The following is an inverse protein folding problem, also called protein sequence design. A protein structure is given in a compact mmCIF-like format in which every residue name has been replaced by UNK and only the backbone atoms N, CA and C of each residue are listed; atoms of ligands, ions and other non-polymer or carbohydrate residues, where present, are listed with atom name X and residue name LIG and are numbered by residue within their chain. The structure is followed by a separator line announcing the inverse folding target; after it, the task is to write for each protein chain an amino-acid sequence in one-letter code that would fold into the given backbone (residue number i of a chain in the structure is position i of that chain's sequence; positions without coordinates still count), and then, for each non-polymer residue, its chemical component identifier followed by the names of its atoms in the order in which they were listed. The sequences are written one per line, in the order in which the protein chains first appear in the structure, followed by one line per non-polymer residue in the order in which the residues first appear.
data_IF_315206396619
#
_entry.id   IF_315206396619
#
_cell.length_a   1.000
_cell.length_b   1.000
_cell.length_c   1.000
_cell.angle_alpha   90.00
_cell.angle_beta   90.00
_cell.angle_gamma   90.00
#
_symmetry.space_group_name_H-M   'P 1'
#
loop_
_entity.id
_entity.type
_entity.pdbx_description
1 polymer ?
#
# COMPACT_ATOMS: atom_id res chain seq x y z
N UNK A 1 0.22 -34.07 52.36
CA UNK A 1 0.42 -33.00 52.27
C UNK A 1 1.70 -32.78 51.14
N UNK A 2 2.10 -33.16 49.76
CA UNK A 2 3.17 -33.50 48.89
C UNK A 2 2.93 -33.70 47.36
N UNK A 3 2.04 -32.81 46.72
CA UNK A 3 1.61 -32.58 45.86
C UNK A 3 2.44 -31.03 44.94
N UNK A 4 2.62 -29.95 45.77
CA UNK A 4 3.19 -28.92 45.49
C UNK A 4 4.77 -29.09 45.75
N UNK A 5 4.96 -29.71 46.44
CA UNK A 5 7.16 -29.87 46.32
C UNK A 5 7.58 -30.22 45.35
N UNK A 6 6.63 -31.38 44.40
CA UNK A 6 7.44 -32.04 43.30
C UNK A 6 7.10 -30.70 41.84
N UNK A 7 6.37 -30.07 42.04
CA UNK A 7 6.03 -28.64 40.98
C UNK A 7 7.10 -27.39 41.30
N UNK A 8 8.02 -27.92 42.57
CA UNK A 8 9.01 -26.80 42.50
C UNK A 8 9.94 -27.36 42.24
N UNK A 9 10.30 -28.65 42.26
CA UNK A 9 11.81 -28.94 42.15
C UNK A 9 11.50 -29.05 39.91
N UNK A 10 10.79 -29.56 39.71
CA UNK A 10 10.71 -29.72 38.35
C UNK A 10 10.82 -28.35 37.37
N UNK A 11 10.02 -27.09 37.99
CA UNK A 11 10.43 -26.00 37.41
C UNK A 11 11.84 -25.16 37.64
N UNK A 12 12.53 -25.90 38.77
CA UNK A 12 14.30 -25.68 38.87
C UNK A 12 15.32 -26.49 37.84
N UNK A 13 14.85 -27.33 37.66
CA UNK A 13 15.31 -27.89 36.25
C UNK A 13 15.05 -27.49 35.36
N UNK A 14 14.07 -27.31 35.18
CA UNK A 14 13.66 -27.07 34.28
C UNK A 14 14.13 -25.16 33.29
N UNK A 15 14.31 -24.46 34.32
CA UNK A 15 15.12 -23.69 34.34
C UNK A 15 16.56 -23.18 34.16
N UNK A 16 17.19 -24.40 34.78
CA UNK A 16 18.56 -24.31 35.08
C UNK A 16 19.14 -25.03 33.61
N UNK A 17 18.56 -25.70 33.13
CA UNK A 17 18.86 -26.34 31.70
C UNK A 17 18.74 -25.57 30.04
N UNK A 18 17.26 -24.46 30.26
CA UNK A 18 17.46 -23.00 29.44
C UNK A 18 18.36 -22.35 29.50
N UNK A 19 18.93 -21.90 31.00
CA UNK A 19 20.08 -20.56 30.51
C UNK A 19 21.19 -21.24 29.81
N UNK A 20 21.87 -22.29 29.93
CA UNK A 20 23.11 -23.17 29.29
C UNK A 20 22.85 -23.18 27.91
N UNK A 21 22.07 -23.31 27.69
CA UNK A 21 21.46 -23.27 25.98
C UNK A 21 21.54 -21.97 25.48
N UNK A 22 21.87 -21.16 26.59
CA UNK A 22 21.65 -19.32 25.53
C UNK A 22 22.75 -18.61 25.57
N UNK A 23 23.53 -19.24 26.39
CA UNK A 23 25.58 -19.30 26.34
C UNK A 23 26.62 -19.72 25.69
N UNK A 24 26.23 -20.66 24.70
CA UNK A 24 26.78 -21.79 23.92
C UNK A 24 27.16 -21.26 22.70
N UNK A 25 26.52 -20.14 22.10
CA UNK A 25 26.94 -19.78 20.77
C UNK A 25 27.53 -18.31 20.93
N UNK A 26 28.66 -17.70 21.69
CA UNK A 26 29.30 -16.97 21.35
C UNK A 26 30.90 -16.86 21.56
N UNK A 27 32.14 -17.53 20.54
CA UNK A 27 33.16 -16.78 20.62
C UNK A 27 34.51 -17.46 21.40
N UNK A 28 34.92 -18.59 20.63
CA UNK A 28 36.27 -18.44 20.26
C UNK A 28 36.67 -19.26 19.36
N UNK A 29 37.45 -18.10 18.13
CA UNK A 29 38.46 -18.89 17.65
C UNK A 29 39.26 -17.66 17.04
N UNK A 30 39.93 -17.30 17.52
CA UNK A 30 41.69 -16.37 16.83
C UNK A 30 42.68 -16.92 16.70
N UNK A 31 43.44 -17.54 15.52
CA UNK A 31 44.46 -17.31 15.26
C UNK A 31 45.13 -18.56 14.74
N UNK A 32 45.10 -18.94 13.40
CA UNK A 32 46.01 -19.19 12.56
C UNK A 32 45.97 -18.76 11.04
N UNK A 33 46.66 -17.71 10.70
CA UNK A 33 47.87 -17.49 9.30
C UNK A 33 47.69 -18.88 8.19
N UNK A 34 47.53 -18.19 6.68
CA UNK A 34 48.15 -18.84 5.89
C UNK A 34 46.91 -19.45 4.81
N UNK A 35 46.14 -19.53 4.36
CA UNK A 35 46.14 -19.59 2.62
C UNK A 35 45.47 -18.71 1.77
N UNK A 36 46.02 -17.04 1.58
CA UNK A 36 46.37 -16.83 0.42
C UNK A 36 44.76 -16.60 -0.95
N UNK A 37 45.08 -15.10 -1.16
CA UNK A 37 44.43 -14.12 -2.33
C UNK A 37 43.88 -15.48 -3.30
N UNK A 38 42.66 -15.14 -3.84
CA UNK A 38 41.76 -15.22 -5.15
C UNK A 38 41.01 -15.07 -5.86
N UNK A 39 40.35 -14.04 -5.69
CA UNK A 39 39.13 -13.34 -6.96
C UNK A 39 38.80 -12.51 -6.05
N UNK A 40 39.42 -11.15 -6.19
CA UNK A 40 39.23 -9.60 -6.35
C UNK A 40 40.07 -9.04 -7.08
N UNK A 41 39.84 -9.73 -8.71
CA UNK A 41 40.57 -8.52 -10.03
C UNK A 41 40.38 -8.88 -11.39
N UNK A 42 39.10 -8.58 -11.87
CA UNK A 42 39.11 -8.13 -13.38
C UNK A 42 37.52 -7.79 -13.93
N UNK A 43 36.99 -6.05 -13.44
CA UNK A 43 35.91 -5.54 -14.03
C UNK A 43 37.04 -4.04 -14.14
N UNK A 44 38.17 -3.98 -14.63
CA UNK A 44 38.64 -3.17 -15.38
C UNK A 44 39.48 -3.11 -16.57
N UNK A 45 38.98 -3.58 -17.72
CA UNK A 45 39.11 -2.62 -18.87
C UNK A 45 38.69 -3.45 -20.21
N UNK A 46 38.02 -2.39 -20.75
CA UNK A 46 37.19 -2.08 -21.81
C UNK A 46 38.04 -2.74 -22.81
N UNK A 47 37.44 -3.59 -23.88
CA UNK A 47 37.24 -3.83 -25.23
C UNK A 47 36.22 -4.81 -25.69
N UNK A 48 35.21 -4.44 -26.56
CA UNK A 48 34.65 -4.73 -27.50
C UNK A 48 35.18 -6.12 -28.25
N UNK A 49 34.66 -7.61 -28.86
CA UNK A 49 34.60 -7.87 -30.39
C UNK A 49 33.20 -7.67 -30.55
N UNK A 50 32.92 -7.25 -31.50
CA UNK A 50 32.29 -7.92 -32.90
C UNK A 50 32.36 -9.05 -33.58
N UNK A 51 31.78 -10.32 -33.94
CA UNK A 51 31.58 -11.22 -34.63
C UNK A 51 30.12 -11.44 -34.91
N UNK A 52 29.45 -11.74 -36.07
CA UNK A 52 28.27 -12.20 -36.68
C UNK A 52 28.02 -13.56 -36.94
N UNK A 53 26.85 -14.03 -36.93
CA UNK A 53 26.64 -15.19 -37.86
C UNK A 53 26.75 -16.91 -37.26
N UNK A 54 25.62 -17.27 -36.76
CA UNK A 54 24.91 -18.67 -37.33
C UNK A 54 23.50 -18.73 -36.90
N UNK A 55 22.59 -19.33 -37.87
CA UNK A 55 21.74 -19.19 -37.80
C UNK A 55 21.11 -20.62 -36.87
N UNK A 56 19.97 -20.59 -36.91
CA UNK A 56 18.45 -21.27 -36.81
C UNK A 56 17.43 -21.69 -35.63
N UNK A 57 16.38 -21.27 -35.83
CA UNK A 57 15.58 -22.27 -35.94
C UNK A 57 14.68 -22.77 -34.80
N UNK A 58 14.03 -21.39 -33.62
CA UNK A 58 12.73 -21.99 -32.64
C UNK A 58 11.94 -20.98 -32.29
N UNK A 59 10.95 -20.37 -33.80
CA UNK A 59 9.87 -19.56 -33.89
C UNK A 59 8.91 -19.98 -35.06
N UNK A 60 8.32 -20.96 -35.37
CA UNK A 60 7.36 -21.28 -36.37
C UNK A 60 6.44 -22.40 -36.26
N UNK A 61 6.15 -22.02 -34.68
CA UNK A 61 4.92 -23.16 -34.70
C UNK A 61 3.55 -22.52 -34.04
N UNK A 62 3.07 -21.38 -33.68
CA UNK A 62 1.89 -20.68 -33.00
C UNK A 62 1.16 -19.89 -33.90
N UNK A 63 1.69 -19.60 -35.64
CA UNK A 63 0.99 -18.50 -36.25
C UNK A 63 0.10 -18.82 -37.40
N UNK A 64 0.08 -20.55 -36.90
CA UNK A 64 -0.84 -21.64 -38.16
C UNK A 64 -1.91 -22.13 -37.54
N UNK A 65 -2.67 -21.94 -36.22
CA UNK A 65 -3.80 -22.67 -35.80
C UNK A 65 -4.90 -21.59 -35.43
N UNK A 66 -4.73 -19.97 -35.40
CA UNK A 66 -5.79 -19.36 -35.76
C UNK A 66 -6.43 -18.58 -36.73
N UNK A 67 -5.71 -19.16 -37.58
CA UNK A 67 -6.19 -19.13 -39.26
C UNK A 67 -7.00 -19.75 -39.55
N UNK A 68 -7.47 -21.10 -38.75
CA UNK A 68 -7.93 -22.34 -39.62
C UNK A 68 -9.22 -22.58 -38.97
N UNK A 69 -9.57 -21.16 -37.57
CA UNK A 69 -10.82 -21.06 -37.18
C UNK A 69 -12.03 -20.14 -37.58
N UNK A 70 -11.34 -19.21 -38.30
CA UNK A 70 -12.19 -18.05 -38.71
C UNK A 70 -13.08 -18.01 -39.63
N UNK A 71 -12.45 -19.48 -40.34
CA UNK A 71 -13.25 -19.74 -41.76
C UNK A 71 -14.40 -21.10 -41.90
N UNK A 72 -15.60 -21.03 -40.85
CA UNK A 72 -16.24 -21.82 -40.95
C UNK A 72 -17.58 -21.47 -39.75
N UNK A 73 -18.03 -19.67 -40.11
CA UNK A 73 -19.02 -19.97 -39.22
C UNK A 73 -20.09 -18.47 -40.30
N UNK A 74 -20.13 -18.86 -42.01
CA UNK A 74 -21.10 -18.20 -42.55
C UNK A 74 -21.61 -19.12 -42.97
N UNK A 75 -22.97 -18.93 -42.87
CA UNK A 75 -24.07 -19.90 -42.92
C UNK A 75 -25.23 -19.77 -41.76
N UNK A 76 -25.77 -18.46 -41.84
CA UNK A 76 -27.53 -18.71 -41.67
C UNK A 76 -27.87 -17.43 -42.53
N UNK A 77 -29.23 -17.18 -43.07
CA UNK A 77 -29.40 -16.64 -43.87
C UNK A 77 -30.49 -15.61 -43.15
N UNK A 78 -30.43 -14.46 -43.57
CA UNK A 78 -31.15 -13.19 -43.63
C UNK A 78 -32.95 -13.35 -43.28
N UNK A 79 -33.33 -12.92 -41.94
CA UNK A 79 -34.67 -12.88 -42.21
C UNK A 79 -34.93 -11.09 -41.54
N UNK A 80 -34.96 -10.14 -42.34
CA UNK A 80 -35.74 -8.64 -42.25
C UNK A 80 -37.05 -9.00 -41.14
N UNK A 81 -36.64 -8.21 -40.29
CA UNK A 81 -38.21 -7.19 -40.05
C UNK A 81 -37.85 -6.21 -38.85
N UNK A 82 -38.07 -5.06 -38.92
CA UNK A 82 -38.24 -3.80 -38.16
C UNK A 82 -39.33 -3.59 -37.87
N UNK A 83 -39.33 -2.81 -36.35
CA UNK A 83 -40.29 -2.83 -35.21
C UNK A 83 -40.53 -3.56 -33.92
N UNK A 84 -39.86 -2.93 -33.25
CA UNK A 84 -40.47 -2.31 -32.10
C UNK A 84 -39.64 -1.55 -30.85
N UNK A 85 -39.99 -0.35 -30.08
CA UNK A 85 -39.27 0.96 -29.43
C UNK A 85 -39.20 0.74 -28.44
N UNK A 86 -37.89 0.28 -27.60
CA UNK A 86 -37.43 1.65 -26.92
C UNK A 86 -38.43 1.96 -25.52
N UNK A 87 -38.70 0.96 -24.48
CA UNK A 87 -39.01 2.14 -22.96
C UNK A 87 -37.98 2.47 -22.56
N UNK A 88 -37.61 3.64 -22.18
CA UNK A 88 -36.85 4.42 -21.55
C UNK A 88 -37.67 5.08 -19.88
N UNK A 89 -37.31 5.32 -19.27
CA UNK A 89 -37.96 5.05 -17.53
C UNK A 89 -38.23 6.72 -17.55
N UNK A 90 -39.61 6.80 -16.21
CA UNK A 90 -40.77 7.80 -15.83
C UNK A 90 -40.18 8.89 -15.47
N UNK A 91 -41.42 9.90 -15.69
CA UNK A 91 -41.16 10.91 -14.63
C UNK A 91 -42.74 11.46 -14.77
N UNK A 92 -43.39 12.50 -14.10
CA UNK A 92 -44.84 12.45 -13.67
C UNK A 92 -45.16 13.67 -14.03
N UNK A 93 -46.67 13.87 -14.00
CA UNK A 93 -47.06 14.97 -13.79
C UNK A 93 -48.49 14.65 -13.05
N UNK A 94 -48.50 15.91 -12.14
CA UNK A 94 -50.09 16.15 -10.95
C UNK A 94 -51.24 16.36 -11.81
N UNK A 95 -52.49 16.28 -11.25
CA UNK A 95 -52.41 17.44 -10.18
C UNK A 95 -53.42 17.21 -8.71
N UNK A 96 -53.40 18.14 -8.07
CA UNK A 96 -53.97 18.32 -6.86
C UNK A 96 -55.57 18.99 -7.05
N UNK A 97 -56.37 19.57 -6.35
CA UNK A 97 -56.16 18.94 -5.10
C UNK A 97 -57.74 18.75 -4.41
N UNK A 98 -58.03 18.39 -2.98
CA UNK A 98 -58.39 18.81 -1.93
C UNK A 98 -58.20 18.59 -0.34
N UNK A 99 -58.60 19.29 0.63
CA UNK A 99 -58.41 19.69 2.19
C UNK A 99 -59.21 18.35 2.93
N UNK A 100 -58.68 18.33 3.68
CA UNK A 100 -59.25 18.36 5.44
C UNK A 100 -57.96 18.31 6.22
N UNK A 101 -57.85 19.18 7.19
CA UNK A 101 -57.33 18.75 8.53
C UNK A 101 -58.02 18.25 9.40
N UNK A 102 -57.88 17.62 10.90
CA UNK A 102 -56.78 17.72 11.41
C UNK A 102 -56.60 16.70 12.20
N UNK A 103 -55.70 16.17 12.76
CA UNK A 103 -55.29 15.58 14.17
C UNK A 103 -53.92 15.75 14.11
N UNK A 104 -53.26 15.66 15.66
CA UNK A 104 -51.85 15.62 16.37
C UNK A 104 -51.98 14.54 16.72
N UNK A 105 -51.11 13.48 16.26
CA UNK A 105 -50.41 12.28 17.00
C UNK A 105 -48.94 12.21 17.11
N UNK A 106 -48.06 12.55 18.57
CA UNK A 106 -46.65 11.89 18.26
C UNK A 106 -46.69 10.20 17.67
N UNK A 107 -46.17 10.14 16.55
CA UNK A 107 -45.91 8.80 16.37
C UNK A 107 -44.04 8.70 16.21
N UNK A 108 -43.65 7.85 16.93
CA UNK A 108 -42.39 7.58 16.42
C UNK A 108 -41.62 7.03 15.17
N UNK A 109 -40.56 8.27 14.76
CA UNK A 109 -40.45 7.90 13.63
C UNK A 109 -39.70 6.35 13.90
N UNK A 110 -39.75 5.27 13.13
CA UNK A 110 -38.78 4.51 12.65
C UNK A 110 -37.96 5.29 12.21
N UNK A 111 -36.93 4.74 12.95
CA UNK A 111 -34.94 5.05 12.57
C UNK A 111 -35.01 4.56 11.19
N UNK A 112 -34.93 5.22 9.88
CA UNK A 112 -34.30 4.27 8.88
C UNK A 112 -32.93 3.47 8.81
N UNK A 113 -33.00 2.35 9.09
CA UNK A 113 -31.71 1.84 8.89
C UNK A 113 -30.68 2.19 8.08
N UNK A 114 -29.39 3.22 8.14
CA UNK A 114 -28.81 3.55 7.79
C UNK A 114 -28.43 2.49 6.23
N UNK A 115 -28.74 2.95 5.82
CA UNK A 115 -27.77 1.78 4.20
C UNK A 115 -26.81 2.17 4.00
N UNK A 116 -25.86 1.33 4.70
CA UNK A 116 -24.47 1.12 5.12
C UNK A 116 -24.66 1.08 2.95
N UNK A 117 -23.99 1.94 2.38
CA UNK A 117 -23.55 1.29 0.66
C UNK A 117 -22.58 0.56 0.94
N UNK A 118 -22.97 -1.02 0.69
CA UNK A 118 -22.50 -1.98 0.50
C UNK A 118 -21.64 -1.96 -0.79
N UNK A 119 -20.28 -0.61 -0.38
CA UNK A 119 -19.24 -0.62 -1.11
C UNK A 119 -18.76 -2.04 -2.10
N UNK A 120 -18.38 -2.38 -2.78
CA UNK A 120 -17.94 -3.65 -3.38
C UNK A 120 -17.03 -3.92 -2.69
N UNK A 121 -16.32 -4.43 -1.99
CA UNK A 121 -15.41 -4.36 -1.32
C UNK A 121 -14.71 -5.87 -1.71
N UNK A 122 -13.45 -5.23 -2.38
CA UNK A 122 -12.72 -6.10 -3.12
C UNK A 122 -11.61 -7.12 -1.83
N UNK A 123 -11.62 -8.41 -1.56
CA UNK A 123 -10.53 -8.52 -0.69
C UNK A 123 -9.88 -9.89 -1.25
N UNK A 124 -8.19 -9.28 -1.11
CA UNK A 124 -7.42 -10.38 -1.09
C UNK A 124 -6.73 -11.04 -0.02
N UNK A 125 -7.28 -12.34 0.06
CA UNK A 125 -7.24 -13.15 0.98
C UNK A 125 -5.72 -13.30 1.41
N UNK A 126 -5.32 -13.96 2.98
CA UNK A 126 -3.68 -13.97 3.30
C UNK A 126 -3.15 -14.65 2.74
N UNK A 127 -3.26 -15.85 1.87
CA UNK A 127 -2.89 -16.88 1.07
C UNK A 127 -2.66 -16.60 -0.03
N UNK A 128 -3.43 -15.62 -0.45
CA UNK A 128 -3.08 -15.12 -1.97
C UNK A 128 -1.81 -14.46 -2.48
N UNK A 129 -1.46 -14.94 -3.76
CA UNK A 129 -0.30 -14.24 -4.29
C UNK A 129 -0.17 -13.85 -5.16
N UNK A 130 -0.47 -12.61 -5.60
CA UNK A 130 -0.79 -12.06 -7.03
C UNK A 130 0.26 -11.52 -7.56
N UNK A 131 0.82 -11.86 -8.81
CA UNK A 131 1.90 -11.36 -9.49
C UNK A 131 1.78 -10.76 -11.01
N UNK A 132 1.80 -9.79 -10.93
CA UNK A 132 1.07 -8.78 -11.49
C UNK A 132 0.62 -7.26 -11.82
N UNK A 133 -0.03 -6.73 -12.55
CA UNK A 133 -0.47 -5.18 -12.36
C UNK A 133 -2.51 -5.84 -12.17
N UNK A 134 -2.38 -4.65 -10.59
CA UNK A 134 -3.50 -4.71 -9.85
C UNK A 134 -4.28 -3.56 -10.46
N UNK A 135 -5.44 -3.50 -11.59
CA UNK A 135 -6.18 -2.43 -11.30
C UNK A 135 -7.42 -2.57 -10.98
N UNK A 136 -7.93 -1.83 -9.86
CA UNK A 136 -9.56 -1.72 -9.29
C UNK A 136 -10.42 -0.15 -8.96
N UNK A 137 -11.36 -0.63 -8.88
CA UNK A 137 -12.14 1.12 -8.91
C UNK A 137 -12.89 0.23 -7.41
N UNK A 138 -12.63 1.19 -6.55
CA UNK A 138 -13.84 1.42 -5.11
C UNK A 138 -12.51 1.00 -4.16
N UNK A 139 -13.27 0.07 -3.32
CA UNK A 139 -12.48 -0.78 -2.48
C UNK A 139 -11.72 -1.65 -2.09
N UNK A 140 -10.15 -1.44 -1.95
CA UNK A 140 -9.80 -2.90 -1.93
C UNK A 140 -9.26 -3.24 -0.66
N UNK A 141 -9.07 -4.05 -0.13
CA UNK A 141 -8.09 -4.42 0.93
C UNK A 141 -7.53 -5.67 0.89
N UNK A 142 -6.20 -5.66 1.03
CA UNK A 142 -4.95 -6.68 0.33
C UNK A 142 -4.42 -7.04 1.69
N UNK A 143 -4.90 -8.63 2.06
CA UNK A 143 -4.28 -9.10 2.83
C UNK A 143 -2.71 -10.20 2.68
N UNK A 144 -2.87 -10.35 1.66
CA UNK A 144 -1.98 -11.35 0.85
C UNK A 144 -0.78 -11.00 0.29
N UNK A 145 0.28 -11.27 -0.56
CA UNK A 145 1.19 -10.85 -0.97
C UNK A 145 0.73 -10.63 -2.24
N UNK A 146 1.43 -9.70 -2.96
CA UNK A 146 1.04 -8.87 -4.21
C UNK A 146 2.64 -7.98 -4.48
N UNK A 147 2.92 -8.58 -6.12
CA UNK A 147 4.22 -8.42 -6.83
C UNK A 147 3.64 -8.18 -8.23
N UNK A 148 3.87 -6.76 -8.25
CA UNK A 148 3.15 -5.71 -9.62
C UNK A 148 3.09 -4.08 -9.14
N UNK A 149 2.63 -3.74 -10.00
CA UNK A 149 1.64 -2.48 -9.89
C UNK A 149 0.55 -2.38 -9.32
N UNK A 150 0.39 -1.60 -8.64
CA UNK A 150 -0.89 -1.66 -7.28
C UNK A 150 -1.92 -0.32 -8.34
N UNK A 151 -3.05 0.13 -8.81
CA UNK A 151 -3.21 1.41 -9.67
C UNK A 151 -4.90 1.15 -8.79
N UNK A 152 -5.85 1.90 -7.93
CA UNK A 152 -6.95 1.94 -7.77
C UNK A 152 -7.16 3.19 -7.58
N UNK A 153 -8.60 3.15 -8.18
CA UNK A 153 -9.64 4.32 -7.87
C UNK A 153 -10.23 4.29 -6.92
N UNK A 154 -9.89 4.76 -5.57
CA UNK A 154 -10.74 4.87 -4.24
C UNK A 154 -9.68 4.27 -2.56
N UNK A 155 -10.32 3.78 -2.11
CA UNK A 155 -10.10 3.20 -0.76
C UNK A 155 -8.67 2.01 -0.32
N UNK A 156 -7.60 2.11 -0.50
CA UNK A 156 -6.87 1.13 -0.68
C UNK A 156 -6.55 0.69 1.09
N UNK A 157 -6.81 -0.31 1.38
CA UNK A 157 -6.71 -0.95 2.85
C UNK A 157 -5.38 -1.92 2.90
N UNK A 158 -4.20 -2.04 3.25
CA UNK A 158 -3.07 -3.17 3.20
C UNK A 158 -2.37 -3.36 4.35
N UNK A 159 -2.59 -4.63 4.60
CA UNK A 159 -2.04 -5.53 5.74
C UNK A 159 -1.64 -6.40 5.87
N UNK A 160 -0.95 -6.91 4.52
CA UNK A 160 -0.20 -8.23 3.93
C UNK A 160 1.19 -7.32 3.06
N UNK A 161 2.19 -8.08 2.56
CA UNK A 161 3.27 -7.49 1.84
C UNK A 161 2.91 -6.65 0.04
N UNK A 162 3.36 -5.82 0.36
CA UNK A 162 3.51 -5.07 -1.75
C UNK A 162 4.82 -5.03 -1.75
N UNK A 163 4.81 -5.18 -3.42
CA UNK A 163 5.75 -5.17 -3.97
C UNK A 163 6.40 -4.29 -4.94
N UNK A 164 5.86 -2.79 -5.44
CA UNK A 164 5.51 -2.23 -6.73
C UNK A 164 5.66 -0.85 -6.18
N UNK A 165 4.91 -0.05 -6.74
CA UNK A 165 4.38 1.10 -7.01
C UNK A 165 3.28 1.29 -6.72
N UNK A 166 3.10 1.48 -5.79
CA UNK A 166 1.20 2.09 -5.71
C UNK A 166 0.31 3.22 -5.59
N UNK A 167 -0.14 3.65 -6.46
CA UNK A 167 -1.39 4.51 -6.92
C UNK A 167 -3.10 4.53 -6.12
N UNK A 168 -3.16 5.07 -5.80
CA UNK A 168 -4.41 5.30 -4.76
C UNK A 168 -4.73 6.64 -4.51
N UNK A 169 -6.31 6.83 -4.19
CA UNK A 169 -6.62 8.01 -3.91
C UNK A 169 -6.79 8.34 -2.44
N UNK A 170 -7.37 6.99 -1.58
CA UNK A 170 -6.53 6.69 -0.13
C UNK A 170 -6.05 5.62 0.42
N UNK A 171 -4.84 5.60 1.06
CA UNK A 171 -3.91 4.58 1.69
C UNK A 171 -4.68 4.65 3.04
N UNK A 172 -5.01 3.02 3.96
CA UNK A 172 -4.73 2.89 4.90
C UNK A 172 -3.80 1.42 4.78
N UNK A 173 -2.75 1.81 5.99
CA UNK A 173 -2.05 0.49 6.25
C UNK A 173 -1.90 0.12 7.29
N UNK A 174 -2.19 -1.46 7.77
CA UNK A 174 -1.96 -1.53 9.30
C UNK A 174 -1.37 -3.01 9.48
N UNK A 175 0.02 -2.89 9.56
CA UNK A 175 0.76 -4.16 10.06
C UNK A 175 1.23 -4.88 8.21
N UNK A 176 1.25 -4.09 7.42
CA UNK A 176 2.02 -4.15 6.22
C UNK A 176 3.30 -4.07 5.87
N UNK A 177 4.08 -4.64 4.67
CA UNK A 177 5.18 -4.33 4.70
C UNK A 177 5.17 -4.04 3.08
N UNK A 178 5.68 -2.55 2.73
CA UNK A 178 5.41 -1.95 1.54
C UNK A 178 7.04 -1.55 1.04
N UNK A 179 7.33 -2.05 0.00
CA UNK A 179 8.51 -2.11 -0.49
C UNK A 179 8.37 -1.45 -2.09
N UNK A 180 8.67 -0.22 -2.31
CA UNK A 180 8.48 0.37 -3.51
C UNK A 180 7.82 2.04 -3.27
N UNK A 181 7.86 3.12 -4.58
CA UNK A 181 7.14 4.25 -4.37
C UNK A 181 5.84 4.55 -4.06
N UNK A 182 4.99 5.60 -3.14
CA UNK A 182 3.77 5.32 -2.72
C UNK A 182 3.06 6.41 -3.62
N UNK A 183 2.09 6.40 -4.17
CA UNK A 183 1.64 7.94 -4.89
C UNK A 183 0.12 7.91 -4.85
N UNK A 184 0.13 8.88 -3.68
CA UNK A 184 -1.19 9.16 -3.12
C UNK A 184 -1.88 10.19 -3.32
N UNK A 185 -3.09 10.59 -3.86
CA UNK A 185 -3.71 11.81 -4.54
C UNK A 185 -4.17 12.64 -3.05
N UNK A 186 -4.52 11.87 -2.20
CA UNK A 186 -5.36 12.35 -1.17
C UNK A 186 -4.61 12.31 0.17
N UNK A 187 -5.11 11.36 1.25
CA UNK A 187 -4.63 11.13 2.54
C UNK A 187 -3.99 9.34 2.49
N UNK A 188 -3.26 9.57 3.31
CA UNK A 188 -2.27 8.01 3.69
C UNK A 188 -2.28 8.19 5.29
N UNK A 189 -2.72 6.97 5.58
CA UNK A 189 -2.63 6.60 7.29
C UNK A 189 -1.60 5.46 7.27
N UNK A 190 -0.55 5.43 8.04
CA UNK A 190 0.14 4.53 8.48
C UNK A 190 -0.30 3.76 9.33
N UNK A 191 -0.60 2.75 10.16
CA UNK A 191 -0.44 2.15 11.19
C UNK A 191 0.27 1.49 11.58
N UNK A 192 0.12 1.47 13.04
CA UNK A 192 0.83 0.30 13.52
C UNK A 192 1.79 -0.89 12.97
N UNK A 193 2.59 -1.61 13.35
CA UNK A 193 3.39 -2.36 12.62
C UNK A 193 3.56 -2.64 11.17
N UNK A 194 2.96 -1.13 10.63
CA UNK A 194 3.44 -1.42 9.31
C UNK A 194 5.19 -0.75 9.15
N UNK A 195 5.58 -1.32 8.46
CA UNK A 195 7.17 -0.85 7.77
C UNK A 195 7.32 -0.56 5.97
N UNK A 196 7.64 0.41 5.63
CA UNK A 196 7.53 1.16 4.62
C UNK A 196 8.73 1.54 4.28
N UNK A 197 9.72 0.56 2.64
CA UNK A 197 10.63 0.96 2.75
C UNK A 197 10.28 1.39 0.81
N UNK A 198 10.66 2.80 0.60
CA UNK A 198 10.58 3.47 -0.45
C UNK A 198 10.22 4.95 0.00
N UNK A 199 9.72 5.69 -1.34
CA UNK A 199 9.44 7.19 -1.54
C UNK A 199 7.79 7.38 -1.15
N UNK A 200 7.33 8.69 -0.50
CA UNK A 200 6.19 8.52 -0.21
C UNK A 200 5.58 10.01 -1.09
N UNK A 201 4.52 9.91 -1.61
CA UNK A 201 4.09 11.19 -2.04
C UNK A 201 2.64 11.09 -1.52
N UNK A 202 2.00 12.52 -1.10
CA UNK A 202 0.75 12.10 -0.66
C UNK A 202 0.23 13.60 -0.18
N UNK A 203 -0.97 14.39 -0.37
CA UNK A 203 -1.74 15.59 0.38
C UNK A 203 -1.23 15.69 1.46
N UNK A 204 -1.81 14.28 2.53
CA UNK A 204 -1.68 14.04 3.50
C UNK A 204 -1.29 12.90 4.10
N UNK A 205 -0.22 13.37 5.46
CA UNK A 205 0.14 11.70 6.17
C UNK A 205 -0.38 11.56 7.43
N UNK A 206 -0.64 10.51 7.96
CA UNK A 206 -0.93 10.51 9.40
C UNK A 206 0.03 8.94 9.72
N UNK A 207 1.49 8.87 10.26
CA UNK A 207 2.38 8.16 10.68
C UNK A 207 2.46 7.42 12.35
N UNK A 208 1.76 6.06 12.72
CA UNK A 208 1.91 5.77 13.38
C UNK A 208 3.04 4.11 13.24
N UNK A 209 3.38 4.22 12.17
CA UNK A 209 4.42 2.99 11.63
C UNK A 209 5.80 3.40 11.36
N UNK A 210 6.71 2.70 11.11
CA UNK A 210 8.14 2.82 10.57
C UNK A 210 7.58 3.05 9.37
N UNK A 211 8.97 4.13 8.50
CA UNK A 211 8.68 4.42 7.29
C UNK A 211 10.49 5.14 7.18
N UNK A 212 10.77 4.21 6.04
CA UNK A 212 12.46 4.48 5.74
C UNK A 212 12.35 5.42 4.00
N UNK A 213 13.15 6.18 3.65
CA UNK A 213 12.91 7.21 2.60
C UNK A 213 12.17 8.26 2.66
N UNK A 214 12.08 9.33 1.08
CA UNK A 214 11.66 10.55 0.90
C UNK A 214 10.45 10.51 1.40
N UNK A 215 9.54 11.48 1.92
CA UNK A 215 8.31 11.64 2.01
C UNK A 215 7.74 13.36 1.97
N UNK A 216 7.51 13.44 0.90
CA UNK A 216 7.04 14.81 0.61
C UNK A 216 5.46 14.50 0.27
N UNK A 217 4.93 15.67 1.38
CA UNK A 217 3.70 15.85 1.82
C UNK A 217 2.83 17.37 1.46
N UNK A 218 2.21 17.69 0.35
CA UNK A 218 1.92 19.13 -0.05
C UNK A 218 0.74 19.87 1.47
N UNK A 219 0.71 19.29 2.09
CA UNK A 219 -0.39 19.55 3.31
C UNK A 219 0.32 18.99 4.43
N UNK A 220 -0.57 18.56 5.43
CA UNK A 220 -0.20 18.11 6.69
C UNK A 220 0.30 16.61 6.91
N UNK A 221 1.81 16.64 7.80
CA UNK A 221 2.20 15.55 8.25
C UNK A 221 1.62 14.92 9.89
N UNK A 222 1.24 14.15 10.00
CA UNK A 222 1.05 13.81 12.01
C UNK A 222 2.03 12.91 11.85
N UNK A 223 3.07 12.91 12.73
CA UNK A 223 3.57 11.78 13.36
C UNK A 223 2.56 11.64 15.19
N UNK A 224 2.50 10.15 14.66
CA UNK A 224 1.76 9.77 16.18
C UNK A 224 3.14 8.71 16.66
N UNK A 225 2.88 8.71 18.52
CA UNK A 225 3.83 8.30 19.58
C UNK A 225 4.71 7.21 19.07
N UNK A 226 4.27 6.18 18.44
CA UNK A 226 5.58 5.15 17.86
C UNK A 226 6.02 5.51 16.43
N UNK A 227 5.76 6.73 16.06
CA UNK A 227 6.14 6.88 14.43
C UNK A 227 7.82 6.76 14.22
N UNK A 228 8.49 6.34 13.42
CA UNK A 228 9.74 5.96 12.70
C UNK A 228 10.00 6.27 11.69
N UNK A 229 10.80 7.56 11.38
CA UNK A 229 10.78 7.85 10.04
C UNK A 229 12.67 8.58 9.80
N UNK A 230 13.09 7.19 8.96
CA UNK A 230 14.15 7.49 8.54
C UNK A 230 14.52 8.24 6.88
N UNK A 231 14.61 9.59 6.91
CA UNK A 231 14.77 10.30 5.28
C UNK A 231 14.69 11.40 5.27
N UNK A 232 14.15 12.21 4.44
CA UNK A 232 13.86 13.38 4.25
C UNK A 232 12.55 13.98 3.97
N UNK A 233 11.62 14.89 4.99
CA UNK A 233 10.85 14.95 4.87
C UNK A 233 10.38 16.02 4.44
N UNK A 234 9.79 16.53 3.21
CA UNK A 234 8.95 17.72 3.06
C UNK A 234 7.87 18.01 3.23
N UNK A 235 7.40 19.10 3.66
CA UNK A 235 5.85 19.33 3.97
C UNK A 235 5.39 20.79 3.87
N UNK A 236 4.02 20.91 4.21
CA UNK A 236 3.57 22.08 4.72
C UNK A 236 4.00 22.69 5.97
N UNK A 237 2.87 21.37 6.47
CA UNK A 237 2.70 21.60 8.45
C UNK A 237 3.53 20.16 8.64
N UNK A 238 3.97 20.21 10.01
CA UNK A 238 4.48 18.81 10.52
C UNK A 238 3.49 19.04 12.28
N UNK A 239 3.42 18.05 12.46
CA UNK A 239 2.87 17.63 14.09
C UNK A 239 3.60 16.34 14.72
N UNK A 240 4.59 16.80 15.06
CA UNK A 240 5.17 15.43 16.01
C UNK A 240 4.46 15.12 17.75
N UNK A 241 3.89 13.76 17.67
CA UNK A 241 3.39 13.38 19.19
C UNK A 241 4.66 13.10 19.57
N UNK A 242 4.81 13.43 21.55
CA UNK A 242 5.65 12.41 22.22
C UNK A 242 5.80 11.11 21.70
N UNK A 243 7.15 10.19 21.57
CA UNK A 243 7.90 9.06 21.50
C UNK A 243 7.94 8.99 19.86
N UNK A 244 7.50 9.96 18.68
CA UNK A 244 7.52 9.95 17.48
C UNK A 244 9.49 10.15 17.22
N UNK A 245 10.13 9.44 16.55
CA UNK A 245 11.63 9.50 16.05
C UNK A 245 11.57 9.45 15.06
N UNK A 246 12.53 10.89 14.34
CA UNK A 246 12.57 11.12 13.45
C UNK A 246 14.29 11.83 13.16
N UNK A 247 14.89 10.49 11.93
CA UNK A 247 16.03 10.89 11.27
C UNK A 247 16.22 11.10 10.26
N UNK A 248 16.74 12.48 9.83
CA UNK A 248 16.57 13.23 8.65
C UNK A 248 16.69 14.53 8.64
N UNK A 249 16.67 15.28 7.59
CA UNK A 249 16.12 16.81 7.26
C UNK A 249 14.51 17.18 7.12
N UNK A 250 13.66 17.25 8.46
CA UNK A 250 12.78 18.06 7.94
C UNK A 250 12.38 19.45 7.16
N UNK A 251 12.22 19.68 6.18
CA UNK A 251 11.83 20.98 5.50
C UNK A 251 10.19 21.35 4.99
N UNK A 252 9.92 22.33 5.51
CA UNK A 252 8.61 23.40 5.68
C UNK A 252 8.59 24.01 4.51
N UNK A 253 8.94 23.19 2.64
CA UNK A 253 9.30 24.31 1.88
C UNK A 253 7.70 24.67 1.20
N UNK A 254 6.82 23.94 1.60
CA UNK A 254 5.31 24.53 1.44
C UNK A 254 4.63 25.30 2.05
N UNK A 255 4.70 25.94 3.51
CA UNK A 255 4.50 26.66 4.17
C UNK A 255 4.38 27.90 3.57
N UNK A 256 3.07 28.87 3.93
CA UNK A 256 3.20 29.87 3.21
C UNK A 256 3.84 31.05 4.11
N UNK A 257 4.60 30.46 4.86
CA UNK A 257 5.53 31.65 5.73
C UNK A 257 6.83 31.96 5.20
N UNK A 258 6.96 32.71 4.56
CA UNK A 258 8.29 32.62 3.90
C UNK A 258 9.08 33.42 5.12
N UNK A 259 10.40 32.90 6.15
CA UNK A 259 10.80 33.29 7.04
C UNK A 259 11.39 34.64 6.86
N UNK A 260 12.52 34.41 5.52
CA UNK A 260 13.20 35.42 5.13
C UNK A 260 12.44 36.59 4.80
N UNK A 261 11.11 37.03 5.03
CA UNK A 261 10.62 38.51 4.75
C UNK A 261 9.96 38.75 5.80
N UNK A 262 9.95 37.99 7.43
CA UNK A 262 9.42 38.36 8.52
C UNK A 262 11.00 39.20 9.00
N UNK A 263 11.94 38.69 8.85
CA UNK A 263 13.20 39.19 9.25
C UNK A 263 13.76 40.10 8.73
N UNK A 264 13.26 40.41 7.27
CA UNK A 264 13.99 41.86 6.76
C UNK A 264 12.75 43.03 6.84
N UNK A 265 12.03 43.29 7.31
CA UNK A 265 11.37 44.06 8.00
C UNK A 265 11.60 44.67 9.08
N UNK A 266 12.47 43.88 9.51
CA UNK A 266 13.03 44.74 10.94
C UNK A 266 14.22 45.83 10.67
N UNK A 267 15.28 45.25 9.42
CA UNK A 267 16.48 45.61 9.08
C UNK A 267 15.99 46.97 8.64
N UNK A 268 15.50 47.36 7.86
CA UNK A 268 14.52 48.39 7.31
C UNK A 268 14.11 49.57 7.99
N UNK A 269 13.94 49.70 9.86
CA UNK A 269 13.38 50.39 10.24
C UNK A 269 14.66 51.50 11.19
N UNK A 270 15.40 50.91 11.02
CA UNK A 270 16.78 51.71 11.18
C UNK A 270 17.63 52.90 10.67
#
# INVERSE_FOLDING_TARGET
MGFFSDLKEDLSQAVNELVIQADTEENQSAGSTQVQDKMAQDWASGKKPQSKAADNEFQDGFNKDLSQMLDKMEEIEMTDNPDDPIFASPAPDNPAPVSVAPQKKKTVQPQQPLKKSVGNLSVLADSMVINGNITAEGALAIRGTVYGDVEIDGKLSISGTVEGEVKASEVYMEGAQITGNILCKGSIKVGPKTVILGNINAENAVVTGAVKGDVDVHGTVILESTAIVIGDIKSKFVQVSNGAVIEGKCSQCYADINPTSIFDEIKNKK
#
